data_IF_059323803929
#
_entry.id   IF_059323803929
#
_cell.length_a   1.000
_cell.length_b   1.000
_cell.length_c   1.000
_cell.angle_alpha   90.00
_cell.angle_beta   90.00
_cell.angle_gamma   90.00
#
_symmetry.space_group_name_H-M   'P 1'
#
loop_
_entity.id
_entity.type
_entity.pdbx_description
1 polymer ?
#
# COMPACT_ATOMS: atom_id res chain seq x y z
N UNK A 1 -50.85 13.61 5.46
CA UNK A 1 -50.56 13.80 6.37
C UNK A 1 -48.65 13.39 6.65
N UNK A 2 -47.76 13.86 6.22
CA UNK A 2 -46.57 14.11 6.68
C UNK A 2 -45.82 12.94 7.77
N UNK A 3 -45.34 12.44 7.84
CA UNK A 3 -43.94 11.82 9.01
C UNK A 3 -42.64 12.00 8.24
N UNK A 4 -41.56 12.41 8.64
CA UNK A 4 -40.42 11.67 7.99
C UNK A 4 -39.67 10.32 8.55
N UNK A 5 -38.42 10.07 8.36
CA UNK A 5 -37.28 11.38 8.27
C UNK A 5 -36.51 11.07 7.37
N UNK A 6 -35.19 11.60 7.00
CA UNK A 6 -34.56 12.06 6.78
C UNK A 6 -33.27 10.70 7.26
N UNK A 7 -32.32 9.78 6.21
CA UNK A 7 -31.74 8.97 6.73
C UNK A 7 -30.61 9.76 6.92
N UNK A 8 -29.51 9.64 7.98
CA UNK A 8 -28.99 10.63 8.61
C UNK A 8 -27.80 10.29 7.89
N UNK A 9 -26.83 10.99 7.38
CA UNK A 9 -25.87 11.31 6.87
C UNK A 9 -24.43 10.58 7.43
N UNK A 10 -24.11 9.56 7.42
CA UNK A 10 -22.85 9.16 8.20
C UNK A 10 -22.03 10.62 9.14
N UNK A 11 -21.74 10.27 10.45
CA UNK A 11 -20.48 11.02 10.70
C UNK A 11 -19.54 11.37 10.05
N UNK A 12 -18.65 12.15 9.94
CA UNK A 12 -17.20 12.52 9.09
C UNK A 12 -16.24 11.68 9.61
N UNK A 13 -15.39 10.65 9.11
CA UNK A 13 -14.60 9.88 9.68
C UNK A 13 -13.65 10.25 10.64
N UNK A 14 -13.56 10.08 11.78
CA UNK A 14 -12.64 11.28 12.72
C UNK A 14 -11.19 11.05 12.45
N UNK A 15 -10.76 12.39 11.80
CA UNK A 15 -9.38 12.42 11.60
C UNK A 15 -8.64 12.05 12.88
N UNK A 16 -7.61 10.84 12.58
CA UNK A 16 -7.06 10.41 13.55
C UNK A 16 -5.89 11.79 13.99
N UNK A 17 -6.11 12.21 15.60
CA UNK A 17 -5.32 13.15 15.41
C UNK A 17 -3.40 13.19 15.81
N UNK A 18 -3.17 14.66 15.05
CA UNK A 18 -2.03 14.88 14.91
C UNK A 18 -0.91 14.48 15.72
N UNK A 19 -0.17 13.39 15.99
CA UNK A 19 0.49 12.96 17.07
C UNK A 19 1.82 14.11 17.00
N UNK A 20 1.82 14.85 18.26
CA UNK A 20 2.69 15.41 18.91
C UNK A 20 3.58 16.07 18.69
N UNK A 21 4.03 17.61 18.90
CA UNK A 21 4.78 18.48 18.72
C UNK A 21 4.88 19.76 19.47
N UNK A 22 5.42 19.23 20.67
CA UNK A 22 5.29 20.63 21.76
C UNK A 22 6.68 21.08 21.53
N UNK A 23 6.60 22.61 22.38
CA UNK A 23 6.30 23.86 22.27
C UNK A 23 7.42 24.13 20.91
N UNK A 24 7.48 25.25 20.45
CA UNK A 24 8.60 26.18 20.18
C UNK A 24 8.73 27.14 20.87
N UNK A 25 10.29 26.03 21.42
CA UNK A 25 11.27 27.48 21.80
C UNK A 25 12.26 27.80 20.55
N UNK A 26 11.80 29.09 21.17
CA UNK A 26 12.91 30.14 19.99
C UNK A 26 14.47 30.10 20.30
N UNK A 27 15.84 29.73 19.95
CA UNK A 27 16.68 29.19 19.86
C UNK A 27 18.03 29.25 19.04
N UNK A 28 17.95 30.66 18.10
CA UNK A 28 18.80 30.90 17.68
C UNK A 28 20.00 30.06 16.96
N UNK A 29 20.14 30.64 15.38
CA UNK A 29 21.16 29.32 14.38
C UNK A 29 22.62 29.50 14.86
N UNK A 30 23.15 28.30 14.99
CA UNK A 30 24.74 27.79 15.36
C UNK A 30 24.49 26.72 14.40
N UNK A 31 25.39 27.22 12.78
CA UNK A 31 26.33 26.38 11.88
C UNK A 31 26.97 25.87 12.58
N UNK A 32 27.11 24.45 12.67
CA UNK A 32 27.59 23.64 13.37
C UNK A 32 26.85 22.03 13.07
N UNK A 33 27.28 21.78 11.84
CA UNK A 33 27.94 20.20 11.33
C UNK A 33 26.98 19.53 11.30
N UNK A 34 26.16 19.00 10.23
CA UNK A 34 25.36 18.04 10.18
C UNK A 34 26.27 16.50 10.52
N UNK A 35 25.75 15.87 11.70
CA UNK A 35 26.21 14.49 11.94
C UNK A 35 26.25 13.77 10.36
N UNK A 36 27.54 13.03 10.27
CA UNK A 36 27.29 12.27 9.37
C UNK A 36 25.72 11.27 9.57
N UNK A 37 25.27 11.34 8.48
CA UNK A 37 23.52 10.26 8.94
C UNK A 37 24.82 8.81 8.43
N UNK A 38 24.03 8.29 9.93
CA UNK A 38 24.65 6.70 9.84
C UNK A 38 24.30 6.06 8.80
N UNK A 39 24.84 5.64 8.11
CA UNK A 39 25.14 4.86 6.85
C UNK A 39 24.42 3.69 6.96
N UNK A 40 22.76 3.79 6.67
CA UNK A 40 21.67 3.04 6.62
C UNK A 40 22.48 1.56 6.98
N UNK A 41 22.40 0.21 7.55
CA UNK A 41 22.68 -0.87 7.08
C UNK A 41 22.75 -1.26 5.55
N UNK A 42 23.96 -2.62 5.11
CA UNK A 42 23.82 -2.17 3.76
C UNK A 42 21.96 -3.19 3.38
N UNK A 43 21.80 -2.20 1.95
CA UNK A 43 20.62 -2.47 1.91
C UNK A 43 20.75 -3.92 1.13
N UNK A 44 20.06 -5.11 1.75
CA UNK A 44 19.89 -6.11 0.71
C UNK A 44 18.94 -5.87 -0.76
N UNK A 45 19.49 -7.36 -1.36
CA UNK A 45 18.51 -6.96 -3.06
C UNK A 45 17.11 -6.19 -2.71
N UNK A 46 16.73 -5.32 -3.19
CA UNK A 46 15.22 -4.87 -2.96
C UNK A 46 14.29 -6.06 -3.43
N UNK A 47 13.27 -6.47 -2.65
CA UNK A 47 12.29 -7.28 -2.69
C UNK A 47 10.84 -7.44 -2.01
N UNK A 48 10.06 -7.93 -2.42
CA UNK A 48 8.55 -7.35 -1.94
C UNK A 48 8.35 -9.44 -1.34
N UNK A 49 7.56 -9.28 -0.64
CA UNK A 49 6.95 -10.33 -0.20
C UNK A 49 5.03 -10.43 -0.02
N UNK A 50 4.50 -11.27 -0.01
CA UNK A 50 2.97 -11.32 0.12
C UNK A 50 2.46 -11.98 0.72
N UNK A 51 2.16 -11.92 2.22
CA UNK A 51 1.27 -13.08 3.41
C UNK A 51 -0.57 -12.52 3.38
N UNK A 52 -1.16 -13.53 3.09
CA UNK A 52 -1.16 -15.02 3.20
C UNK A 52 -0.40 -14.82 1.15
N UNK A 53 -0.03 -15.68 0.69
CA UNK A 53 0.85 -15.89 -0.78
C UNK A 53 -0.05 -16.26 -1.92
N UNK A 54 -1.34 -16.67 -1.18
CA UNK A 54 -2.50 -16.73 -2.47
C UNK A 54 -4.12 -16.57 -1.69
N UNK A 55 -5.07 -16.59 -2.58
CA UNK A 55 -6.16 -16.63 -1.74
C UNK A 55 -7.30 -17.09 -2.21
N UNK A 56 -8.56 -17.13 -1.53
CA UNK A 56 -9.58 -18.07 -1.96
C UNK A 56 -11.13 -17.04 -1.59
N UNK A 57 -11.73 -16.91 -2.89
CA UNK A 57 -12.70 -16.14 -2.60
C UNK A 57 -14.22 -16.71 -3.06
N UNK A 58 -15.10 -16.13 -2.34
CA UNK A 58 -16.47 -16.68 -2.53
C UNK A 58 -16.72 -15.95 -3.90
N UNK A 59 -17.27 -17.02 -5.05
CA UNK A 59 -18.15 -16.88 -6.32
C UNK A 59 -18.89 -15.62 -6.57
N UNK A 60 -19.83 -15.83 -5.48
CA UNK A 60 -20.94 -14.81 -4.69
C UNK A 60 -20.37 -13.76 -4.35
N UNK A 61 -19.05 -13.73 -4.45
CA UNK A 61 -18.48 -11.79 -3.77
C UNK A 61 -17.70 -12.21 -2.54
N UNK A 62 -16.82 -11.81 -2.03
CA UNK A 62 -16.30 -11.41 -0.71
C UNK A 62 -14.90 -10.69 -0.48
N UNK A 63 -14.16 -10.46 0.32
CA UNK A 63 -12.74 -9.97 0.58
C UNK A 63 -11.89 -10.89 0.95
N UNK A 64 -10.31 -10.25 0.68
CA UNK A 64 -8.91 -10.97 0.78
C UNK A 64 -8.35 -9.93 1.06
N UNK A 65 -7.81 -10.22 2.80
CA UNK A 65 -6.77 -8.90 2.97
C UNK A 65 -5.54 -10.01 3.00
N UNK A 66 -4.34 -9.05 2.14
CA UNK A 66 -2.83 -9.33 2.32
C UNK A 66 -2.15 -8.34 3.06
N UNK A 67 -0.91 -8.95 3.39
CA UNK A 67 0.12 -7.99 3.82
C UNK A 67 1.34 -8.37 2.64
N UNK A 68 1.65 -6.85 1.89
CA UNK A 68 2.80 -6.80 1.18
C UNK A 68 4.14 -6.21 1.96
N UNK A 69 4.96 -7.28 2.43
CA UNK A 69 6.08 -7.33 2.94
C UNK A 69 7.58 -6.66 2.24
N UNK A 70 8.22 -5.82 3.13
CA UNK A 70 9.33 -4.95 2.45
C UNK A 70 10.34 -5.42 3.32
N UNK A 71 11.14 -6.83 3.37
CA UNK A 71 12.35 -6.83 4.06
C UNK A 71 13.42 -6.31 3.40
N UNK A 72 13.75 -6.15 3.07
CA UNK A 72 14.42 -4.85 2.34
C UNK A 72 15.10 -3.94 2.97
N UNK A 73 16.22 -3.20 2.58
CA UNK A 73 16.81 -1.90 3.70
C UNK A 73 16.52 -0.69 2.30
N UNK A 74 16.02 -0.72 1.64
CA UNK A 74 15.31 0.34 1.11
C UNK A 74 13.75 0.85 0.65
N UNK A 75 13.20 1.07 0.31
CA UNK A 75 11.97 2.17 0.68
C UNK A 75 11.85 1.56 -1.31
N UNK A 76 10.41 1.26 -0.95
CA UNK A 76 9.88 0.34 -2.38
C UNK A 76 8.56 0.64 -2.44
N UNK A 77 8.06 1.49 -3.63
CA UNK A 77 6.80 1.94 -4.52
C UNK A 77 6.24 0.81 -5.26
N UNK A 78 5.31 0.19 -4.82
CA UNK A 78 4.86 -0.99 -5.59
C UNK A 78 3.35 -0.52 -6.58
N UNK A 79 2.96 -1.12 -7.66
CA UNK A 79 1.67 -1.39 -8.37
C UNK A 79 0.96 -2.84 -8.80
N UNK A 80 -0.38 -2.57 -8.22
CA UNK A 80 -1.05 -3.56 -8.38
C UNK A 80 -1.57 -4.15 -9.85
N UNK A 81 -1.38 -5.01 -10.40
CA UNK A 81 -1.95 -5.29 -11.57
C UNK A 81 -2.85 -6.80 -11.50
N UNK A 82 -4.26 -6.34 -12.07
CA UNK A 82 -5.09 -7.63 -12.00
C UNK A 82 -5.22 -8.35 -13.68
N UNK A 83 -5.53 -9.66 -13.47
CA UNK A 83 -5.74 -10.11 -14.96
C UNK A 83 -7.89 -9.52 -15.29
N UNK A 84 -8.26 -9.64 -13.86
CA UNK A 84 -9.48 -9.79 -13.77
C UNK A 84 -9.76 -8.02 -13.20
N UNK A 85 -10.04 -6.57 -13.87
CA UNK A 85 -10.45 -5.56 -13.48
C UNK A 85 -11.65 -5.26 -13.27
N UNK A 86 -12.71 -6.02 -13.91
CA UNK A 86 -14.59 -6.31 -14.34
C UNK A 86 -14.60 -6.52 -12.36
N UNK A 87 -14.15 -7.78 -12.07
CA UNK A 87 -15.10 -8.43 -10.94
C UNK A 87 -14.26 -7.77 -9.49
N UNK A 88 -13.07 -7.26 -9.42
CA UNK A 88 -12.01 -7.05 -8.55
C UNK A 88 -11.55 -5.64 -8.41
N UNK A 89 -12.14 -4.62 -7.13
CA UNK A 89 -11.97 -3.49 -6.82
C UNK A 89 -10.12 -3.89 -5.39
N UNK A 90 -8.98 -3.23 -6.02
CA UNK A 90 -7.85 -3.49 -4.73
C UNK A 90 -7.70 -1.99 -3.96
N UNK A 91 -7.32 -2.37 -3.06
CA UNK A 91 -6.73 -1.01 -2.57
C UNK A 91 -5.66 -1.23 -1.21
N UNK A 92 -4.72 -0.41 -1.64
CA UNK A 92 -4.36 0.33 -2.07
C UNK A 92 -3.80 -0.17 -4.15
N UNK A 93 -4.21 0.69 -4.92
CA UNK A 93 -3.52 0.00 -6.62
C UNK A 93 -2.36 0.14 -6.65
N UNK A 94 -1.68 1.49 -5.88
CA UNK A 94 -0.44 2.13 -6.17
C UNK A 94 -0.10 2.33 -4.49
N UNK A 95 1.44 2.18 -4.06
CA UNK A 95 2.13 2.75 -2.67
C UNK A 95 3.10 2.40 -2.14
N UNK A 96 3.52 3.00 -1.03
CA UNK A 96 5.05 2.90 -0.74
C UNK A 96 5.02 1.54 0.19
N UNK A 97 6.32 0.97 0.68
CA UNK A 97 6.19 0.27 1.85
C UNK A 97 7.92 0.41 2.01
N UNK A 98 7.69 1.10 3.59
CA UNK A 98 9.32 1.46 4.39
C UNK A 98 10.31 0.39 4.40
N UNK A 99 11.03 0.45 4.51
CA UNK A 99 12.13 -0.86 4.83
C UNK A 99 12.05 -1.40 6.47
N UNK A 100 11.71 -2.81 6.05
CA UNK A 100 11.33 -3.59 7.23
C UNK A 100 10.06 -3.32 7.69
N UNK A 101 8.82 -2.54 6.69
CA UNK A 101 7.48 -2.61 6.81
C UNK A 101 6.82 -3.45 6.33
N UNK A 102 5.18 -3.25 6.53
CA UNK A 102 4.54 -3.78 5.92
C UNK A 102 2.98 -3.03 5.67
N UNK A 103 2.36 -3.26 4.28
CA UNK A 103 1.60 -2.57 3.82
C UNK A 103 0.45 -3.29 3.76
N UNK A 104 -1.00 -2.87 4.00
CA UNK A 104 -2.08 -4.05 3.56
C UNK A 104 -2.40 -3.94 2.04
N UNK A 105 -2.75 -5.09 1.61
CA UNK A 105 -3.56 -4.93 0.21
C UNK A 105 -4.99 -5.78 0.39
N UNK A 106 -5.80 -4.67 0.16
CA UNK A 106 -7.51 -5.02 0.45
C UNK A 106 -7.89 -5.46 -1.11
N UNK A 107 -8.56 -6.60 -0.87
CA UNK A 107 -8.75 -7.08 -2.32
C UNK A 107 -10.50 -7.72 -2.20
N UNK A 108 -10.60 -6.82 -2.40
CA UNK A 108 -12.59 -7.08 -2.92
C UNK A 108 -12.87 -7.44 -4.44
N UNK A 109 -13.49 -8.40 -4.23
CA UNK A 109 -14.57 -9.01 -5.07
C UNK A 109 -15.64 -9.13 -5.42
N UNK A 110 -16.40 -8.54 -6.26
CA UNK A 110 -18.20 -8.89 -6.75
C UNK A 110 -18.39 -10.24 -6.94
N UNK A 111 -19.75 -10.47 -6.87
CA UNK A 111 -20.32 -11.48 -7.58
C UNK A 111 -20.02 -11.94 -8.75
N UNK A 112 -19.59 -13.11 -9.53
CA UNK A 112 -19.56 -13.48 -10.53
C UNK A 112 -18.68 -14.60 -10.87
N UNK A 113 -18.61 -15.18 -11.94
CA UNK A 113 -18.19 -16.91 -12.16
C UNK A 113 -17.65 -17.29 -11.52
N UNK A 114 -17.21 -18.70 -10.63
CA UNK A 114 -15.82 -19.13 -10.63
C UNK A 114 -14.82 -18.93 -11.63
N UNK A 115 -13.58 -18.80 -10.88
CA UNK A 115 -12.34 -18.46 -12.19
C UNK A 115 -11.08 -18.30 -11.21
N UNK A 116 -9.84 -18.90 -11.55
CA UNK A 116 -8.72 -18.18 -11.37
C UNK A 116 -8.31 -17.22 -11.86
N UNK A 117 -7.96 -16.39 -11.35
CA UNK A 117 -7.27 -14.86 -11.68
C UNK A 117 -5.99 -14.43 -10.76
N UNK A 118 -5.36 -13.82 -11.42
CA UNK A 118 -4.35 -13.31 -10.75
C UNK A 118 -3.75 -12.04 -10.54
N UNK A 119 -3.17 -11.28 -9.14
CA UNK A 119 -2.83 -10.21 -8.89
C UNK A 119 -0.96 -10.01 -9.48
N UNK A 120 -0.71 -9.22 -9.78
CA UNK A 120 0.71 -9.15 -10.19
C UNK A 120 1.29 -7.43 -9.16
N UNK A 121 2.09 -8.02 -8.55
CA UNK A 121 2.52 -6.68 -7.48
C UNK A 121 4.02 -6.27 -8.34
N UNK A 122 3.98 -5.50 -8.77
CA UNK A 122 5.34 -4.84 -9.29
C UNK A 122 5.79 -3.91 -8.46
N UNK A 123 7.18 -3.45 -8.25
CA UNK A 123 7.80 -2.80 -7.94
C UNK A 123 9.12 -2.37 -8.11
N UNK A 124 9.52 -1.48 -7.65
CA UNK A 124 10.72 -0.31 -7.81
C UNK A 124 11.44 0.34 -6.39
N UNK A 125 12.41 0.79 -6.71
CA UNK A 125 13.47 0.99 -5.64
C UNK A 125 12.40 3.01 -5.47
N UNK A 126 12.42 3.71 -4.45
CA UNK A 126 11.94 4.75 -4.06
C UNK A 126 12.66 5.87 -3.78
N UNK A 127 12.67 6.84 -3.89
CA UNK A 127 13.87 7.64 -2.94
C UNK A 127 12.77 8.55 -1.66
N UNK A 128 13.56 7.98 -0.54
CA UNK A 128 13.14 8.71 0.78
C UNK A 128 12.22 10.13 0.34
N UNK A 129 12.47 10.43 -0.34
CA UNK A 129 11.20 12.21 -0.58
C UNK A 129 10.07 11.85 -1.62
N UNK A 130 10.22 10.65 -2.20
CA UNK A 130 9.55 10.44 -3.25
C UNK A 130 8.14 10.68 -2.78
N UNK A 131 7.04 11.51 -2.73
CA UNK A 131 5.73 11.87 -2.77
C UNK A 131 4.59 10.82 -3.31
N UNK A 132 4.44 10.57 -4.45
CA UNK A 132 3.65 9.99 -5.48
C UNK A 132 3.95 8.58 -6.50
N UNK A 133 3.75 7.09 -5.66
CA UNK A 133 4.37 6.40 -6.21
C UNK A 133 3.64 6.10 -7.61
N UNK A 134 2.39 6.31 -8.37
CA UNK A 134 2.12 6.55 -9.59
C UNK A 134 3.96 6.89 -10.52
N UNK A 135 4.22 7.85 -10.15
CA UNK A 135 4.84 8.72 -10.90
C UNK A 135 6.39 7.83 -11.36
N UNK A 136 6.85 7.21 -9.94
CA UNK A 136 7.96 6.34 -10.43
C UNK A 136 7.67 4.82 -11.49
N UNK A 137 6.44 4.65 -11.72
CA UNK A 137 5.99 3.69 -12.30
C UNK A 137 5.92 4.23 -13.80
N UNK A 138 6.54 5.60 -14.24
CA UNK A 138 6.08 6.20 -15.67
C UNK A 138 7.24 5.90 -16.35
N UNK A 139 8.55 5.75 -15.52
CA UNK A 139 9.95 5.84 -16.46
C UNK A 139 10.70 4.37 -16.06
N UNK A 140 10.80 3.56 -16.56
CA UNK A 140 12.15 2.47 -16.49
C UNK A 140 11.38 0.94 -16.36
N UNK A 141 11.76 -0.10 -16.78
CA UNK A 141 11.01 -1.21 -15.77
C UNK A 141 10.99 -1.43 -14.30
N UNK A 142 10.13 -2.05 -13.98
CA UNK A 142 9.73 -3.03 -12.67
C UNK A 142 11.17 -3.60 -12.10
N UNK A 143 11.67 -3.63 -10.49
CA UNK A 143 12.87 -4.10 -10.36
C UNK A 143 12.46 -5.62 -9.76
N UNK A 144 11.42 -5.58 -9.66
CA UNK A 144 10.98 -6.95 -9.73
C UNK A 144 9.12 -6.98 -9.67
N UNK A 145 8.86 -8.30 -9.27
CA UNK A 145 7.53 -8.24 -9.03
C UNK A 145 6.88 -9.56 -8.43
N UNK A 146 6.06 -9.92 -7.76
CA UNK A 146 5.44 -10.76 -6.98
C UNK A 146 3.67 -11.11 -7.54
N UNK A 147 3.53 -12.23 -7.74
CA UNK A 147 2.62 -12.88 -8.55
C UNK A 147 1.64 -13.50 -7.14
N UNK A 148 0.25 -12.78 -6.82
CA UNK A 148 -0.56 -13.38 -6.21
C UNK A 148 -1.67 -14.27 -6.69
N UNK A 149 -1.75 -15.93 -6.72
CA UNK A 149 -2.90 -15.99 -7.54
C UNK A 149 -4.22 -16.19 -6.97
N UNK A 150 -5.06 -15.69 -7.10
CA UNK A 150 -6.57 -16.19 -6.58
C UNK A 150 -7.51 -16.90 -7.10
N UNK A 151 -8.30 -18.02 -6.42
CA UNK A 151 -9.28 -18.75 -6.93
C UNK A 151 -10.71 -18.15 -6.52
N UNK A 152 -11.35 -17.77 -7.33
CA UNK A 152 -12.51 -17.76 -6.66
C UNK A 152 -13.60 -18.79 -6.89
N UNK A 153 -14.66 -19.23 -5.94
CA UNK A 153 -15.32 -21.02 -5.66
C UNK A 153 -16.73 -20.30 -5.34
#
# INVERSE_FOLDING_TARGET
MGDAPAEGAPPPEAAAPPAEGAPLAAGVPADGGAPPEAAPPPAGPPTLNIDPPAAQVPAAGGQSVHQIANPSGVRLAFKVKSTNNNDYRLKPVYGFVEPGATAPLEITRTAGPPKEDKFVIQFKEAAADAADPTAIFKGGPPVGEVTLPIMAQ
#
